data_IF_021532994292
#
_entry.id   IF_021532994292
#
_cell.length_a   1.000
_cell.length_b   1.000
_cell.length_c   1.000
_cell.angle_alpha   90.00
_cell.angle_beta   90.00
_cell.angle_gamma   90.00
#
_symmetry.space_group_name_H-M   'P 1'
#
loop_
_entity.id
_entity.type
_entity.pdbx_description
1 polymer ?
#
# COMPACT_ATOMS: atom_id res chain seq x y z
N UNK A 1 -19.52 2.66 15.43
CA UNK A 1 -18.38 3.78 15.27
C UNK A 1 -18.20 4.09 13.87
N UNK A 2 -18.20 5.87 13.50
CA UNK A 2 -17.95 6.02 12.30
C UNK A 2 -16.78 6.54 11.92
N UNK A 3 -15.60 6.50 11.40
CA UNK A 3 -14.43 6.75 11.12
C UNK A 3 -14.34 7.16 9.52
N UNK A 4 -13.51 8.52 9.49
CA UNK A 4 -13.63 9.15 7.90
C UNK A 4 -12.02 8.81 7.48
N UNK A 5 -12.02 8.42 6.23
CA UNK A 5 -10.57 7.73 5.45
C UNK A 5 -9.77 8.90 5.33
N UNK A 6 -10.50 10.27 4.89
CA UNK A 6 -9.36 11.47 4.94
C UNK A 6 -9.21 12.04 6.00
N UNK A 7 -9.86 11.77 6.89
CA UNK A 7 -9.59 12.28 8.57
C UNK A 7 -8.86 11.63 9.14
N UNK A 8 -8.36 10.08 8.57
CA UNK A 8 -7.54 9.63 9.35
C UNK A 8 -5.72 10.09 8.48
N UNK A 9 -5.72 9.96 7.34
CA UNK A 9 -5.04 10.05 6.52
C UNK A 9 -4.31 11.43 6.94
N UNK A 10 -5.06 12.66 7.31
CA UNK A 10 -4.64 14.05 7.77
C UNK A 10 -3.89 13.59 9.20
N UNK A 11 -4.67 12.81 9.92
CA UNK A 11 -4.63 12.35 11.37
C UNK A 11 -2.92 12.31 11.45
N UNK A 12 -2.87 10.64 10.32
CA UNK A 12 -1.18 10.03 10.33
C UNK A 12 -0.26 11.06 9.85
N UNK A 13 -0.30 11.59 8.89
CA UNK A 13 0.09 12.76 8.60
C UNK A 13 0.66 13.73 9.54
N UNK A 14 -0.25 14.10 10.63
CA UNK A 14 0.33 14.89 11.21
C UNK A 14 1.20 14.39 12.69
N UNK A 15 0.49 13.49 13.29
CA UNK A 15 1.17 12.87 14.42
C UNK A 15 0.45 11.08 14.34
N UNK A 16 1.24 11.06 13.83
CA UNK A 16 0.90 8.98 13.36
C UNK A 16 1.05 8.24 14.70
N UNK A 17 1.35 8.51 15.80
CA UNK A 17 1.49 8.33 17.38
C UNK A 17 0.10 8.06 17.59
N UNK A 18 -0.98 9.12 17.49
CA UNK A 18 -1.70 9.19 17.84
C UNK A 18 -3.21 8.38 17.37
N UNK A 19 -2.83 7.22 15.97
CA UNK A 19 -3.76 6.92 15.54
C UNK A 19 -3.72 5.32 16.59
N UNK A 20 -5.12 4.91 16.43
CA UNK A 20 -5.87 3.78 16.73
C UNK A 20 -5.20 2.64 16.60
N UNK A 21 -4.99 1.48 17.07
CA UNK A 21 -5.24 0.00 15.79
C UNK A 21 -5.85 -0.13 15.22
N UNK A 22 -7.00 0.16 15.14
CA UNK A 22 -8.16 0.27 13.79
C UNK A 22 -7.95 1.08 12.77
N UNK A 23 -7.56 2.41 13.23
CA UNK A 23 -7.01 3.61 12.12
C UNK A 23 -5.65 3.04 11.59
N UNK A 24 -4.72 2.42 11.89
CA UNK A 24 -3.98 2.15 12.01
C UNK A 24 -3.56 1.71 10.54
N UNK A 25 -3.74 0.41 9.97
CA UNK A 25 -3.99 -0.17 8.30
C UNK A 25 -4.41 0.50 8.04
N UNK A 26 -5.87 1.43 8.20
CA UNK A 26 -6.26 2.08 7.00
C UNK A 26 -5.46 3.35 7.00
N UNK A 27 -4.89 4.13 7.59
CA UNK A 27 -4.32 5.55 7.35
C UNK A 27 -3.07 4.44 6.02
N UNK A 28 -2.41 2.74 6.91
CA UNK A 28 -1.32 2.33 5.71
C UNK A 28 -1.57 2.34 4.62
N UNK A 29 -2.92 1.96 4.66
CA UNK A 29 -3.43 1.99 2.59
C UNK A 29 -3.68 3.24 2.39
N UNK A 30 -4.18 4.17 2.34
CA UNK A 30 -4.67 5.24 2.14
C UNK A 30 -3.34 6.13 1.69
N UNK A 31 -2.33 6.18 2.97
CA UNK A 31 -1.18 7.00 2.73
C UNK A 31 -0.54 6.11 1.01
N UNK A 32 -0.58 4.48 1.39
CA UNK A 32 0.41 3.98 0.31
C UNK A 32 0.03 4.64 -1.41
N UNK A 33 -1.86 4.57 -1.57
CA UNK A 33 -2.17 4.85 -2.50
C UNK A 33 -1.64 6.56 -2.96
N UNK A 34 -2.00 6.91 -2.08
CA UNK A 34 -1.54 8.91 -1.89
C UNK A 34 -0.37 9.05 -2.43
N UNK A 35 0.80 8.07 -1.90
CA UNK A 35 2.04 8.16 -2.36
C UNK A 35 2.61 8.06 -3.43
N UNK A 36 1.87 6.38 -4.10
CA UNK A 36 2.37 6.18 -5.30
C UNK A 36 1.53 6.79 -6.06
N UNK A 37 0.83 7.74 -5.89
CA UNK A 37 0.43 9.01 -7.24
C UNK A 37 1.07 9.92 -6.83
N UNK A 38 1.55 10.65 -5.68
CA UNK A 38 2.72 11.89 -5.81
C UNK A 38 4.28 11.48 -5.82
N UNK A 39 4.79 10.58 -4.62
CA UNK A 39 6.13 10.39 -5.40
C UNK A 39 6.44 9.04 -6.24
N UNK A 40 5.64 8.26 -6.67
CA UNK A 40 5.81 7.22 -6.81
C UNK A 40 5.47 5.89 -6.05
N UNK A 41 4.96 4.50 -7.04
CA UNK A 41 5.18 3.48 -6.33
C UNK A 41 6.48 2.83 -5.36
N UNK A 42 7.27 2.68 -5.67
CA UNK A 42 8.08 2.32 -5.12
C UNK A 42 8.49 3.18 -4.02
N UNK A 43 8.17 4.42 -3.58
CA UNK A 43 8.85 5.37 -2.72
C UNK A 43 8.24 4.79 -1.46
N UNK A 44 7.16 4.21 -1.36
CA UNK A 44 6.64 3.61 -0.34
C UNK A 44 7.59 2.27 0.24
N UNK A 45 7.84 1.62 -1.00
CA UNK A 45 8.77 0.33 -0.14
C UNK A 45 10.02 0.88 -0.26
N UNK A 46 10.51 1.95 -0.37
CA UNK A 46 12.12 1.97 -0.29
C UNK A 46 12.13 3.19 1.43
N UNK A 47 10.95 3.60 1.55
CA UNK A 47 10.83 4.00 2.92
C UNK A 47 10.24 3.99 3.76
N UNK A 48 8.73 3.67 3.46
CA UNK A 48 7.70 3.32 4.72
C UNK A 48 7.69 1.57 4.76
N UNK A 49 8.45 1.15 4.17
CA UNK A 49 8.26 -0.86 4.02
C UNK A 49 8.68 -1.20 5.80
N UNK A 50 8.56 -0.78 6.58
CA UNK A 50 7.99 -1.29 7.86
C UNK A 50 6.18 -1.06 8.26
N UNK A 51 5.93 -0.61 7.34
CA UNK A 51 4.35 -0.39 7.44
C UNK A 51 3.64 -1.61 6.68
N UNK A 52 4.36 -2.10 5.61
CA UNK A 52 3.77 -3.20 4.90
C UNK A 52 2.96 -4.23 5.04
N UNK A 53 3.47 -4.69 6.56
CA UNK A 53 2.98 -5.80 7.04
C UNK A 53 1.45 -5.27 7.30
N UNK A 54 1.37 -4.64 7.75
CA UNK A 54 -0.06 -3.78 8.29
C UNK A 54 -0.95 -3.84 6.97
N UNK A 55 -0.78 -3.05 6.04
CA UNK A 55 -1.53 -2.75 4.90
C UNK A 55 -1.51 -4.39 4.47
N UNK A 56 -0.69 -4.99 4.09
CA UNK A 56 -1.16 -6.63 3.50
C UNK A 56 -1.89 -7.56 4.86
N UNK A 57 -1.87 -7.42 6.02
CA UNK A 57 -2.93 -7.88 7.04
C UNK A 57 -3.95 -7.72 6.80
N UNK A 58 -4.52 -6.08 5.95
CA UNK A 58 -5.46 -5.31 6.12
C UNK A 58 -6.17 -5.80 4.85
N UNK A 59 -5.31 -5.91 3.73
CA UNK A 59 -5.88 -6.07 2.52
C UNK A 59 -6.48 -7.98 2.35
N UNK A 60 -5.71 -8.73 3.30
CA UNK A 60 -5.83 -10.27 3.56
C UNK A 60 -7.51 -10.21 4.40
N UNK A 61 -7.24 -9.56 5.51
CA UNK A 61 -8.64 -9.87 6.33
C UNK A 61 -9.71 -9.13 5.50
N UNK A 62 -9.11 -8.07 4.63
CA UNK A 62 -11.00 -7.64 3.68
C UNK A 62 -11.16 -8.67 2.45
N UNK A 63 -10.02 -9.53 2.01
CA UNK A 63 -10.54 -10.96 1.00
C UNK A 63 -10.08 -10.02 -0.38
N UNK A 64 -9.14 -8.87 -0.13
CA UNK A 64 -8.92 -8.36 -0.98
C UNK A 64 -7.54 -8.80 -1.50
N UNK A 65 -7.80 -10.05 -2.50
CA UNK A 65 -6.88 -11.26 -3.35
C UNK A 65 -6.37 -10.19 -4.58
N UNK A 66 -7.06 -9.32 -5.14
CA UNK A 66 -6.32 -8.62 -6.60
C UNK A 66 -5.47 -7.77 -5.89
N UNK A 67 -5.09 -7.14 -4.90
CA UNK A 67 -4.39 -6.17 -4.54
C UNK A 67 -3.26 -6.97 -3.96
N UNK A 68 -3.77 -8.11 -3.14
CA UNK A 68 -2.79 -8.83 -3.00
C UNK A 68 -1.99 -9.51 -3.48
N UNK A 69 -2.24 -9.83 -4.52
CA UNK A 69 -1.80 -10.52 -5.84
C UNK A 69 -1.00 -9.49 -6.70
N UNK A 70 -1.15 -8.52 -7.05
CA UNK A 70 -0.65 -6.96 -7.55
C UNK A 70 0.98 -7.16 -6.52
N UNK A 71 0.17 -7.07 -5.26
CA UNK A 71 2.06 -7.26 -3.99
C UNK A 71 3.15 -8.16 -4.44
N UNK A 72 2.52 -9.06 -4.71
CA UNK A 72 3.09 -10.37 -4.78
C UNK A 72 3.56 -10.37 -6.24
N UNK A 73 3.10 -9.86 -7.43
CA UNK A 73 3.63 -9.56 -8.40
C UNK A 73 5.07 -8.63 -8.62
N UNK A 74 5.08 -7.62 -8.00
CA UNK A 74 5.52 -6.80 -7.75
C UNK A 74 7.16 -7.56 -7.05
N UNK A 75 6.79 -7.82 -5.67
CA UNK A 75 7.52 -8.79 -5.04
C UNK A 75 8.24 -9.64 -5.93
N UNK A 76 7.93 -10.66 -6.79
CA UNK A 76 8.30 -11.32 -7.44
C UNK A 76 9.19 -11.20 -8.53
N UNK A 77 8.73 -9.95 -8.97
CA UNK A 77 9.72 -8.90 -9.91
C UNK A 77 10.86 -8.47 -9.74
N UNK A 78 11.08 -7.83 -8.30
CA UNK A 78 11.98 -8.09 -7.45
C UNK A 78 12.75 -9.47 -7.54
N UNK A 79 12.40 -10.50 -6.97
CA UNK A 79 13.35 -11.70 -6.79
C UNK A 79 13.57 -12.42 -8.45
N UNK A 80 12.89 -12.10 -9.27
CA UNK A 80 13.35 -11.90 -10.47
C UNK A 80 14.21 -11.70 -11.29
N UNK A 81 15.02 -10.45 -11.09
CA UNK A 81 15.94 -9.06 -10.94
C UNK A 81 17.37 -10.30 -9.91
N UNK A 82 17.06 -11.02 -9.21
CA UNK A 82 17.92 -11.21 -8.04
C UNK A 82 18.16 -10.13 -6.55
N UNK A 83 16.71 -9.70 -6.82
CA UNK A 83 16.96 -8.37 -5.73
C UNK A 83 16.52 -8.86 -4.66
N UNK A 84 16.68 -8.95 -3.02
CA UNK A 84 15.81 -9.10 -2.51
C UNK A 84 14.64 -8.17 -1.90
N UNK A 85 13.88 -8.54 -2.01
CA UNK A 85 12.54 -7.93 -0.96
C UNK A 85 12.88 -7.20 0.25
N UNK A 86 13.39 -6.35 0.77
CA UNK A 86 14.12 -5.53 1.26
C UNK A 86 14.35 -3.71 0.70
N UNK A 87 14.03 -3.19 1.65
CA UNK A 87 13.76 -1.76 1.33
C UNK A 87 15.11 -1.14 0.54
N UNK A 88 16.20 -1.35 1.79
CA UNK A 88 17.72 -1.27 1.21
C UNK A 88 17.50 -1.77 -0.28
N UNK A 89 17.51 -3.17 -0.43
CA UNK A 89 17.89 -4.01 -1.63
C UNK A 89 16.97 -3.13 -3.05
N UNK A 90 16.12 -2.91 -2.71
CA UNK A 90 15.23 -2.19 -3.23
C UNK A 90 15.83 -0.94 -4.11
N UNK A 91 16.42 -0.11 -3.04
CA UNK A 91 16.81 1.27 -3.40
C UNK A 91 17.79 1.49 -3.97
N UNK A 92 19.00 0.07 -3.32
CA UNK A 92 20.18 0.05 -4.30
C UNK A 92 20.34 -0.37 -6.10
N UNK A 93 18.95 -1.33 -6.02
CA UNK A 93 18.69 -1.48 -7.35
C UNK A 93 18.08 -0.26 -8.21
N UNK A 94 17.03 0.13 -7.42
CA UNK A 94 16.72 1.54 -8.37
C UNK A 94 17.76 2.81 -8.73
N UNK A 95 18.27 2.70 -7.72
CA UNK A 95 19.87 4.06 -8.37
C UNK A 95 20.58 3.55 -8.94
N UNK A 96 20.80 1.84 -8.86
CA UNK A 96 21.60 1.80 -10.16
C UNK A 96 21.05 1.12 -11.27
N UNK A 97 19.71 1.21 -11.76
CA UNK A 97 18.52 0.82 -13.31
C UNK A 97 18.95 1.45 -13.73
N UNK A 98 18.75 1.14 -14.87
CA UNK A 98 19.17 1.12 -16.42
C UNK A 98 17.72 2.22 -16.35
N UNK A 99 18.01 3.28 -17.53
CA UNK A 99 16.48 3.63 -18.25
C UNK A 99 15.16 2.58 -19.02
N UNK A 100 16.50 1.71 -19.73
CA UNK A 100 15.83 0.72 -20.06
C UNK A 100 14.66 -0.39 -19.12
N UNK A 101 15.04 -0.07 -17.94
CA UNK A 101 14.43 -0.79 -16.56
C UNK A 101 13.26 -0.01 -16.80
N UNK A 102 13.58 1.38 -16.09
CA UNK A 102 12.55 2.35 -16.12
C UNK A 102 11.17 2.33 -17.22
N UNK A 103 11.73 2.00 -18.69
CA UNK A 103 10.51 1.94 -19.76
C UNK A 103 10.11 1.14 -19.86
N UNK A 104 10.48 -0.41 -19.52
CA UNK A 104 9.93 -1.39 -19.71
C UNK A 104 9.35 -1.87 -18.33
N UNK A 105 9.53 -1.54 -16.75
CA UNK A 105 8.80 -1.97 -15.63
C UNK A 105 7.25 -1.47 -15.63
N UNK A 106 6.44 -3.00 -15.36
CA UNK A 106 5.01 -3.19 -15.35
C UNK A 106 4.75 -1.48 -14.26
N UNK A 107 3.76 -0.64 -14.73
CA UNK A 107 3.21 0.44 -13.89
C UNK A 107 2.44 -0.38 -12.82
N UNK A 108 3.17 -0.84 -11.53
CA UNK A 108 2.61 -1.29 -10.31
C UNK A 108 1.13 -0.40 -9.87
N UNK A 109 1.65 0.94 -9.78
CA UNK A 109 0.34 1.92 -9.81
C UNK A 109 -0.91 1.89 -10.13
N UNK A 110 -0.63 1.98 -11.30
CA UNK A 110 -1.75 1.90 -12.44
C UNK A 110 -2.08 0.45 -12.09
N UNK A 111 -2.12 -0.57 -12.11
CA UNK A 111 -2.58 -1.90 -12.42
C UNK A 111 -3.17 -2.14 -10.77
N UNK A 112 -2.51 -1.67 -9.46
CA UNK A 112 -3.36 -1.17 -7.70
C UNK A 112 -4.56 -0.39 -8.04
N UNK A 113 -4.38 0.76 -8.74
CA UNK A 113 -5.48 1.59 -8.91
C UNK A 113 -6.60 1.02 -9.80
N UNK A 114 -6.71 0.16 -10.76
CA UNK A 114 -7.59 -0.54 -11.43
C UNK A 114 -8.52 -1.21 -10.09
N UNK A 115 -8.18 -1.34 -9.25
CA UNK A 115 -9.20 -2.32 -8.16
C UNK A 115 -9.06 -1.24 -7.01
N UNK A 116 -8.95 0.02 -6.89
CA UNK A 116 -9.21 1.35 -5.54
C UNK A 116 -10.37 1.03 -5.40
N UNK A 117 -11.63 1.21 -5.99
CA UNK A 117 -13.09 1.29 -5.61
C UNK A 117 -13.47 -0.26 -4.96
N UNK A 118 -13.13 -1.48 -5.55
CA UNK A 118 -13.70 -2.21 -5.09
C UNK A 118 -12.73 -2.51 -3.45
N UNK A 119 -11.49 -2.04 -3.52
CA UNK A 119 -10.54 -2.38 -2.40
C UNK A 119 -11.46 -1.66 -1.57
N UNK A 120 -11.54 -0.11 -1.75
CA UNK A 120 -12.42 0.22 -0.22
C UNK A 120 -13.83 -0.35 0.34
N UNK A 121 -14.47 -1.11 -1.15
CA UNK A 121 -15.62 -1.57 -0.96
C UNK A 121 -15.36 -2.65 0.36
N UNK A 122 -14.59 -4.00 -0.02
CA UNK A 122 -13.77 -5.17 1.18
C UNK A 122 -13.68 -4.59 1.95
N UNK A 123 -12.63 -3.73 2.01
CA UNK A 123 -12.32 -2.76 3.20
C UNK A 123 -13.17 -2.33 4.45
N UNK A 124 -14.20 -1.51 3.49
CA UNK A 124 -15.19 -1.01 4.52
C UNK A 124 -16.00 -2.26 4.97
N UNK A 125 -16.61 -3.34 4.59
CA UNK A 125 -17.32 -4.55 4.82
C UNK A 125 -16.35 -5.33 5.83
N UNK A 126 -15.27 -5.37 5.59
CA UNK A 126 -14.62 -5.84 6.77
C UNK A 126 -14.72 -5.26 8.00
N UNK A 127 -14.57 -3.81 7.94
CA UNK A 127 -14.88 -3.06 9.04
C UNK A 127 -16.26 -3.08 9.44
N UNK A 128 -16.84 -2.69 8.71
CA UNK A 128 -18.49 -3.22 9.47
C UNK A 128 -18.49 -4.63 10.37
N UNK A 129 -17.96 -5.70 9.68
CA UNK A 129 -17.79 -7.07 10.26
C UNK A 129 -17.25 -6.47 11.29
N UNK A 130 -16.30 -5.89 11.89
CA UNK A 130 -15.95 -5.67 13.39
C UNK A 130 -16.52 -4.38 14.18
N UNK A 131 -18.11 -4.30 13.51
CA UNK A 131 -18.89 -2.74 14.24
C UNK A 131 -18.12 -1.54 14.09
N UNK A 132 -17.20 -1.52 12.99
CA UNK A 132 -16.72 -0.24 12.70
C UNK A 132 -17.02 0.17 11.30
N UNK A 133 -17.82 1.41 10.78
CA UNK A 133 -17.98 1.89 9.62
C UNK A 133 -17.17 3.14 9.02
N UNK A 134 -16.38 3.12 8.04
CA UNK A 134 -15.64 3.74 7.03
C UNK A 134 -16.39 4.51 6.84
N UNK A 135 -16.51 5.71 6.31
CA UNK A 135 -16.39 6.46 5.23
C UNK A 135 -15.46 6.81 4.47
N UNK A 136 -15.53 6.74 2.93
CA UNK A 136 -14.63 6.92 2.05
C UNK A 136 -15.47 8.59 1.45
#
# INVERSE_FOLDING_TARGET
MSIDIDSILDKGLSQEENLTDVEWPVFVLAYFESIADMEGWDHFFTYSMNWYSAMYDLLRRASDFNSLRILQDYKNHFSQLGVEFTAQAIDNYLTEASDDYFTNCPDWRDKFNDYSEQRWELVSEYYKSIGVELKT
#
